data_IF_803768644627
#
_entry.id   IF_803768644627
#
_cell.length_a   1.000
_cell.length_b   1.000
_cell.length_c   1.000
_cell.angle_alpha   90.00
_cell.angle_beta   90.00
_cell.angle_gamma   90.00
#
_symmetry.space_group_name_H-M   'P 1'
#
loop_
_entity.id
_entity.type
_entity.pdbx_description
1 polymer ?
#
# COMPACT_ATOMS: atom_id res chain seq x y z
N UNK A 1 6.63 -3.11 1.92
CA UNK A 1 6.36 -1.90 1.21
C UNK A 1 6.14 -2.89 -0.38
N UNK A 2 7.03 -3.80 -0.69
CA UNK A 2 6.71 -4.16 -2.13
C UNK A 2 5.48 -5.04 -2.30
N UNK A 3 4.73 -5.69 -1.19
CA UNK A 3 3.49 -6.26 -1.14
C UNK A 3 2.64 -4.97 -0.82
N UNK A 4 2.35 -3.89 -0.65
CA UNK A 4 1.45 -2.94 -0.19
C UNK A 4 1.49 -2.35 -1.82
N UNK A 5 2.59 -2.05 -2.54
CA UNK A 5 2.59 -2.16 -4.22
C UNK A 5 1.79 -2.69 -4.58
N UNK A 6 2.30 -3.85 -4.77
CA UNK A 6 1.32 -5.10 -5.42
C UNK A 6 0.30 -4.61 -5.17
N UNK A 7 -0.54 -5.14 -3.81
CA UNK A 7 -1.77 -4.65 -3.70
C UNK A 7 -3.30 -3.86 -4.05
N UNK A 8 -1.59 -2.67 -4.00
CA UNK A 8 -2.07 -1.76 -4.54
C UNK A 8 -3.11 -1.82 -5.87
N UNK A 9 -2.07 -2.04 -6.89
CA UNK A 9 -2.19 -2.99 -8.31
C UNK A 9 -2.99 -3.66 -8.39
N UNK A 10 -3.08 -4.34 -7.68
CA UNK A 10 -4.31 -5.60 -7.75
C UNK A 10 -6.26 -4.83 -7.64
N UNK A 11 -5.93 -3.30 -7.87
CA UNK A 11 -6.92 -2.44 -7.62
C UNK A 11 -6.67 -1.45 -9.16
N UNK A 12 -5.74 -1.00 -8.89
CA UNK A 12 -5.62 0.11 -10.34
C UNK A 12 -6.11 -0.61 -11.49
N UNK A 13 -4.83 -1.80 -11.89
CA UNK A 13 -4.86 -2.11 -12.81
C UNK A 13 -6.13 -2.91 -13.59
N UNK A 14 -6.91 -3.05 -13.12
CA UNK A 14 -8.32 -3.86 -13.40
C UNK A 14 -8.54 -2.24 -14.00
N UNK A 15 -8.99 -1.32 -13.14
CA UNK A 15 -10.10 -0.22 -13.47
C UNK A 15 -9.19 0.37 -14.80
N UNK A 16 -7.45 0.43 -14.44
CA UNK A 16 -6.77 0.92 -15.84
C UNK A 16 -7.21 0.65 -17.11
N UNK A 17 -7.44 -1.12 -16.75
CA UNK A 17 -7.90 -1.66 -18.08
C UNK A 17 -9.04 -1.45 -18.74
N UNK A 18 -10.08 -1.16 -17.94
CA UNK A 18 -11.17 -0.25 -18.20
C UNK A 18 -11.66 1.12 -18.21
N UNK A 19 -10.17 1.41 -18.88
CA UNK A 19 -9.76 2.84 -19.39
C UNK A 19 -10.66 3.27 -20.41
N UNK A 20 -11.18 2.63 -21.49
CA UNK A 20 -12.59 2.44 -22.40
C UNK A 20 -13.65 3.15 -21.41
N UNK A 21 -14.15 2.72 -20.89
CA UNK A 21 -15.22 3.42 -19.69
C UNK A 21 -15.28 4.93 -18.85
N UNK A 22 -13.99 5.65 -18.80
CA UNK A 22 -13.99 6.69 -17.60
C UNK A 22 -12.81 7.17 -18.67
N UNK A 23 -12.35 8.12 -18.40
CA UNK A 23 -11.13 9.41 -18.66
C UNK A 23 -10.62 9.02 -19.26
N UNK A 24 -10.09 8.17 -18.59
CA UNK A 24 -8.27 7.44 -19.32
C UNK A 24 -8.13 7.22 -20.30
N UNK A 25 -9.21 6.41 -20.72
CA UNK A 25 -8.59 5.45 -21.94
C UNK A 25 -8.17 4.24 -22.21
N UNK A 26 -8.26 3.20 -23.18
CA UNK A 26 -7.55 2.78 -23.34
C UNK A 26 -6.00 2.90 -23.30
N UNK A 27 -4.79 2.57 -22.22
CA UNK A 27 -3.64 2.78 -22.50
C UNK A 27 -2.54 1.91 -22.66
N UNK A 28 -3.55 0.37 -22.55
CA UNK A 28 -2.65 -0.85 -22.66
C UNK A 28 -3.43 -2.30 -22.89
N UNK A 29 -3.05 -3.17 -24.17
CA UNK A 29 -3.76 -4.33 -23.84
C UNK A 29 -2.64 -5.62 -23.28
N UNK A 30 -2.94 -6.68 -23.20
CA UNK A 30 -2.74 -7.87 -23.18
C UNK A 30 -3.09 -8.75 -24.76
N UNK A 31 -1.73 -9.09 -24.66
CA UNK A 31 -2.51 -10.42 -26.27
C UNK A 31 -3.33 -11.57 -25.14
N UNK A 32 -3.23 -11.95 -24.54
CA UNK A 32 -3.87 -13.16 -23.60
C UNK A 32 -4.39 -12.36 -22.51
N UNK A 33 -5.74 -12.83 -22.65
CA UNK A 33 -6.81 -12.65 -21.12
C UNK A 33 -6.02 -13.21 -19.71
N UNK A 34 -5.75 -12.45 -19.06
CA UNK A 34 -4.96 -13.09 -17.77
C UNK A 34 -6.44 -13.08 -16.97
N UNK A 35 -5.79 -13.72 -15.82
CA UNK A 35 -6.90 -14.58 -14.69
C UNK A 35 -7.61 -13.55 -14.02
N UNK A 36 -6.64 -12.24 -13.48
CA UNK A 36 -7.70 -11.83 -12.71
C UNK A 36 -8.02 -10.48 -13.08
N UNK A 37 -9.29 -10.29 -13.71
CA UNK A 37 -9.83 -9.15 -14.73
C UNK A 37 -9.32 -9.11 -15.88
N UNK A 38 -9.11 -9.93 -16.34
CA UNK A 38 -8.16 -10.07 -17.85
C UNK A 38 -6.65 -9.34 -17.72
N UNK A 39 -6.23 -9.54 -16.23
CA UNK A 39 -4.96 -8.89 -15.95
C UNK A 39 -3.73 -9.97 -15.57
N UNK A 40 -2.79 -10.46 -16.44
CA UNK A 40 -2.01 -11.79 -15.31
C UNK A 40 -1.60 -11.50 -14.46
N UNK A 41 -1.17 -12.77 -13.97
CA UNK A 41 -0.55 -12.43 -12.34
C UNK A 41 0.87 -12.21 -12.37
N UNK A 42 1.29 -12.63 -13.49
CA UNK A 42 3.09 -11.98 -13.67
C UNK A 42 2.75 -10.32 -14.04
N UNK A 43 1.68 -9.38 -13.94
CA UNK A 43 2.07 -7.95 -13.51
C UNK A 43 2.06 -7.78 -12.24
N UNK A 44 1.24 -8.81 -11.57
CA UNK A 44 1.32 -8.25 -9.92
C UNK A 44 2.51 -8.59 -9.41
N UNK A 45 3.01 -9.83 -9.90
CA UNK A 45 4.31 -10.59 -9.27
C UNK A 45 5.42 -9.72 -9.93
N UNK A 46 5.33 -9.20 -10.89
CA UNK A 46 6.05 -8.11 -11.35
C UNK A 46 6.62 -7.11 -10.48
N UNK A 47 5.23 -6.29 -9.93
CA UNK A 47 5.19 -5.34 -9.00
C UNK A 47 5.76 -5.34 -7.52
N UNK A 48 5.43 -6.56 -7.48
CA UNK A 48 6.15 -7.50 -6.06
C UNK A 48 7.13 -7.10 -6.12
N UNK A 49 8.32 -7.96 -7.10
CA UNK A 49 9.53 -8.29 -7.38
C UNK A 49 10.59 -6.56 -7.35
N UNK A 50 9.35 -5.93 -8.60
CA UNK A 50 10.45 -4.21 -8.52
C UNK A 50 10.67 -3.46 -7.43
N UNK A 51 8.92 -3.51 -6.22
CA UNK A 51 8.99 -2.91 -5.25
C UNK A 51 9.95 -3.28 -4.48
N UNK A 52 10.27 -4.80 -3.81
CA UNK A 52 10.98 -5.51 -3.49
C UNK A 52 12.96 -5.24 -3.68
N UNK A 53 13.14 -5.38 -4.85
CA UNK A 53 13.99 -4.62 -5.66
C UNK A 53 14.65 -2.65 -5.39
N UNK A 54 13.78 -2.12 -5.55
CA UNK A 54 13.64 -0.59 -4.96
C UNK A 54 13.91 -0.82 -3.42
N UNK A 55 13.48 -1.20 -2.77
CA UNK A 55 13.34 -1.36 -1.21
C UNK A 55 15.02 -2.14 -0.69
N UNK A 56 15.26 -2.99 -1.58
CA UNK A 56 16.72 -3.67 -1.07
C UNK A 56 17.87 -2.84 -1.56
N UNK A 57 17.57 -2.11 -2.43
CA UNK A 57 18.95 -1.29 -3.24
C UNK A 57 18.77 -0.09 -2.79
N UNK A 58 17.59 0.63 -1.74
CA UNK A 58 17.72 1.37 -1.29
C UNK A 58 18.39 1.35 0.40
N UNK A 59 17.68 0.10 0.71
CA UNK A 59 18.88 -0.05 1.91
C UNK A 59 19.75 0.08 2.07
N UNK A 60 20.48 -1.50 0.74
CA UNK A 60 22.23 -1.40 1.00
C UNK A 60 22.60 -0.03 0.29
N UNK A 61 22.06 0.96 -0.20
CA UNK A 61 22.73 2.20 -0.78
C UNK A 61 22.85 2.71 1.06
N UNK A 62 21.74 2.89 1.14
CA UNK A 62 21.53 4.19 2.48
C UNK A 62 22.72 3.19 3.75
N UNK A 63 22.59 1.80 3.70
CA UNK A 63 23.99 1.18 4.28
C UNK A 63 25.17 1.31 3.91
N UNK A 64 25.42 1.22 2.36
CA UNK A 64 26.83 1.91 2.09
C UNK A 64 27.04 3.30 2.51
N UNK A 65 26.61 3.92 2.25
CA UNK A 65 26.26 5.81 2.68
C UNK A 65 26.88 5.85 4.02
N UNK A 66 25.79 5.22 4.92
CA UNK A 66 26.47 5.67 6.49
C UNK A 66 27.50 5.07 6.93
N UNK A 67 28.08 3.94 6.08
CA UNK A 67 29.45 3.32 6.23
C UNK A 67 30.10 4.30 6.00
N UNK A 68 29.99 5.20 4.72
CA UNK A 68 30.85 6.36 4.57
C UNK A 68 31.11 7.47 5.16
N UNK A 69 30.46 7.84 6.38
CA UNK A 69 29.81 8.61 7.58
C UNK A 69 29.12 9.77 6.53
N UNK A 70 28.08 9.84 5.58
CA UNK A 70 27.30 10.20 4.96
C UNK A 70 25.86 9.87 6.24
N UNK A 71 25.62 10.78 7.12
CA UNK A 71 25.02 10.58 7.61
C UNK A 71 23.68 11.53 7.74
N UNK A 72 22.53 11.23 7.33
CA UNK A 72 21.39 11.65 6.86
C UNK A 72 21.59 13.28 7.85
N UNK A 73 21.47 14.43 7.44
CA UNK A 73 21.19 15.91 8.40
C UNK A 73 19.95 16.44 8.17
N UNK A 74 19.35 15.30 9.09
CA UNK A 74 17.17 15.57 8.77
C UNK A 74 17.02 16.57 8.34
N UNK A 75 16.30 16.36 7.44
CA UNK A 75 15.45 17.58 6.80
C UNK A 75 14.23 17.97 7.27
N UNK A 76 14.47 18.83 8.14
CA UNK A 76 13.62 19.41 9.23
C UNK A 76 12.52 18.40 9.67
N UNK A 77 12.32 17.57 10.51
CA UNK A 77 10.83 16.48 10.80
C UNK A 77 9.64 17.79 11.14
N UNK A 78 9.15 18.34 9.55
CA UNK A 78 7.77 18.86 10.12
C UNK A 78 6.83 17.52 10.52
N UNK A 79 5.65 17.95 11.44
CA UNK A 79 4.66 17.48 12.17
C UNK A 79 4.08 16.75 10.75
N UNK A 80 3.62 15.62 11.11
CA UNK A 80 2.56 14.71 10.13
C UNK A 80 3.86 14.40 9.16
N UNK A 81 5.05 14.22 8.69
CA UNK A 81 5.76 13.70 7.64
C UNK A 81 5.64 12.42 7.29
N UNK A 82 5.45 11.64 8.14
CA UNK A 82 4.85 10.54 7.94
C UNK A 82 3.99 9.71 7.71
N UNK A 83 3.11 10.85 7.65
CA UNK A 83 1.56 10.18 7.03
C UNK A 83 1.57 10.75 6.01
N UNK A 84 2.26 11.41 5.21
CA UNK A 84 2.43 11.55 3.63
C UNK A 84 2.32 10.62 2.82
N UNK A 85 3.23 9.18 2.88
CA UNK A 85 2.84 7.95 2.42
C UNK A 85 1.78 7.27 2.75
N UNK A 86 0.82 7.27 3.64
CA UNK A 86 -0.29 6.79 3.84
C UNK A 86 -1.67 7.28 3.44
N UNK A 87 -1.35 8.69 3.13
CA UNK A 87 -2.29 9.33 2.86
C UNK A 87 -2.26 9.56 1.22
N UNK A 88 -1.11 9.31 0.16
CA UNK A 88 -1.23 9.17 -0.90
C UNK A 88 -1.58 7.77 -1.43
N UNK A 89 -1.35 6.45 -0.17
CA UNK A 89 -1.57 5.44 -0.47
C UNK A 89 -2.90 5.35 -0.94
N UNK A 90 -3.95 5.83 0.27
CA UNK A 90 -5.29 5.86 0.47
C UNK A 90 -6.12 6.66 -0.22
N UNK A 91 -5.27 7.83 -0.54
CA UNK A 91 -5.96 8.34 -1.85
C UNK A 91 -6.21 7.70 -3.45
N UNK A 92 -5.26 7.03 -3.94
CA UNK A 92 -4.67 6.37 -4.86
C UNK A 92 -6.09 5.45 -4.55
N UNK A 93 -6.23 4.58 -3.42
CA UNK A 93 -7.12 3.30 -3.15
C UNK A 93 -8.25 3.90 -3.47
N UNK A 94 -8.84 5.33 -2.83
CA UNK A 94 -10.07 6.02 -2.76
C UNK A 94 -10.23 6.21 -4.46
N UNK A 95 -10.18 7.24 -4.84
CA UNK A 95 -9.63 7.76 -6.26
C UNK A 95 -10.16 5.78 -7.47
N UNK A 96 -9.36 4.73 -7.32
CA UNK A 96 -9.64 3.92 -8.17
C UNK A 96 -10.87 3.05 -7.65
N UNK A 97 -11.26 3.13 -6.46
CA UNK A 97 -12.61 2.60 -5.82
C UNK A 97 -13.87 3.18 -6.40
N UNK A 98 -13.52 4.85 -6.03
CA UNK A 98 -14.45 5.51 -7.05
C UNK A 98 -14.80 5.43 -8.29
N UNK A 99 -14.08 5.16 -9.27
CA UNK A 99 -14.17 4.83 -10.11
C UNK A 99 -14.43 3.56 -10.53
N UNK A 100 -14.01 2.42 -10.08
CA UNK A 100 -14.47 1.15 -9.71
C UNK A 100 -16.21 1.14 -9.75
N UNK A 101 -16.55 1.54 -8.86
CA UNK A 101 -17.99 2.31 -8.70
C UNK A 101 -19.13 2.87 -9.63
N UNK A 102 -17.93 3.95 -10.14
CA UNK A 102 -18.64 5.07 -11.12
C UNK A 102 -19.27 3.73 -12.77
N UNK A 103 -18.32 3.12 -12.37
CA UNK A 103 -18.11 2.37 -13.98
C UNK A 103 -19.16 1.24 -13.89
N UNK A 104 -19.78 0.70 -12.75
CA UNK A 104 -20.27 -0.38 -12.34
C UNK A 104 -19.87 -1.36 -11.59
N UNK A 105 -19.02 -1.84 -11.68
CA UNK A 105 -17.96 -3.19 -11.75
C UNK A 105 -17.88 -3.54 -10.38
N UNK A 106 -19.33 -3.89 -9.56
CA UNK A 106 -19.25 -4.52 -8.56
C UNK A 106 -18.42 -5.55 -7.51
N UNK A 107 -17.68 -6.12 -8.38
CA UNK A 107 -17.25 -7.25 -7.83
C UNK A 107 -16.00 -6.89 -8.34
N UNK A 108 -15.30 -6.02 -8.89
CA UNK A 108 -13.75 -5.72 -8.77
C UNK A 108 -13.94 -4.79 -7.25
N UNK A 109 -15.09 -3.91 -7.33
CA UNK A 109 -15.04 -3.23 -6.04
C UNK A 109 -14.77 -3.68 -4.98
N UNK A 110 -15.85 -4.99 -4.69
CA UNK A 110 -15.69 -5.64 -3.52
C UNK A 110 -14.28 -5.91 -3.33
N UNK A 111 -13.66 -6.46 -4.43
CA UNK A 111 -12.38 -7.12 -4.17
C UNK A 111 -11.44 -6.06 -3.95
N UNK A 112 -11.55 -4.71 -4.37
CA UNK A 112 -10.64 -3.05 -4.13
C UNK A 112 -11.28 -2.96 -2.61
N UNK A 113 -12.22 -3.04 -1.63
CA UNK A 113 -13.08 -2.72 -0.76
C UNK A 113 -12.06 -3.97 0.46
N UNK A 114 -11.93 -4.96 -0.26
CA UNK A 114 -11.82 -6.04 0.77
C UNK A 114 -9.56 -5.69 0.98
N UNK A 115 -9.13 -4.97 -0.34
CA UNK A 115 -8.12 -4.79 -0.49
C UNK A 115 -7.67 -3.51 0.12
N UNK A 116 -8.06 -2.65 0.25
CA UNK A 116 -8.65 -1.41 1.49
C UNK A 116 -8.91 -1.70 3.11
N UNK A 117 -9.36 -2.45 3.57
CA UNK A 117 -9.97 -3.09 4.20
C UNK A 117 -8.74 -3.46 5.40
N UNK A 118 -8.10 -4.88 4.90
CA UNK A 118 -7.15 -5.18 4.86
C UNK A 118 -5.88 -4.35 4.93
N UNK A 119 -5.84 -3.79 4.19
CA UNK A 119 -4.09 -2.66 4.41
C UNK A 119 -4.72 -1.49 5.70
N UNK A 120 -5.88 -1.09 5.84
CA UNK A 120 -6.22 -0.39 6.47
C UNK A 120 -5.88 -1.31 8.10
N UNK A 121 -6.37 -2.80 8.22
CA UNK A 121 -6.21 -3.15 9.41
C UNK A 121 -4.97 -3.01 9.74
N UNK A 122 -3.71 -3.68 9.36
CA UNK A 122 -2.60 -3.26 9.72
C UNK A 122 -2.22 -1.88 10.40
N UNK A 123 -2.32 -0.56 10.13
CA UNK A 123 -2.23 0.01 11.36
C UNK A 123 -3.02 0.12 12.26
N UNK A 124 -4.15 -0.13 12.56
CA UNK A 124 -4.73 -0.47 13.69
C UNK A 124 -4.76 -1.61 14.43
N UNK A 125 -4.15 -2.72 14.22
CA UNK A 125 -3.89 -3.89 14.72
C UNK A 125 -2.69 -3.33 15.60
N UNK A 126 -1.43 -2.71 15.03
CA UNK A 126 -0.48 -1.80 15.12
C UNK A 126 -0.38 -1.16 16.56
N UNK A 127 -1.60 0.38 16.00
CA UNK A 127 -2.22 1.05 16.95
C UNK A 127 -2.30 0.72 18.31
N UNK A 128 -3.69 -0.56 18.21
CA UNK A 128 -4.27 -1.27 19.45
C UNK A 128 -2.94 -2.32 20.11
N UNK A 129 -1.89 -2.56 19.70
CA UNK A 129 -1.03 -3.34 20.15
C UNK A 129 -0.17 -2.68 21.40
N UNK A 130 0.30 -1.70 20.10
CA UNK A 130 1.01 -0.31 21.19
C UNK A 130 0.45 -0.11 22.59
N UNK A 131 -0.83 0.62 22.43
CA UNK A 131 -1.76 1.07 23.76
C UNK A 131 -1.85 -0.23 24.70
N UNK A 132 -1.82 -1.50 24.24
CA UNK A 132 -1.85 -2.56 25.56
C UNK A 132 -0.60 -2.95 25.97
N UNK A 133 0.36 -2.25 25.47
CA UNK A 133 1.52 -2.52 26.31
C UNK A 133 1.66 -1.05 26.81
N UNK A 134 0.91 -0.20 26.70
CA UNK A 134 1.35 1.38 27.61
C UNK A 134 0.49 1.32 28.35
N UNK A 135 -0.58 0.48 28.91
CA UNK A 135 -1.75 -0.04 30.40
C UNK A 135 -0.41 -0.85 31.21
N UNK A 136 -0.47 0.16 32.51
CA UNK A 136 1.05 -0.02 33.43
C UNK A 136 0.46 -1.28 33.76
N UNK A 137 0.89 -2.45 34.49
CA UNK A 137 0.17 -3.43 35.27
C UNK A 137 0.03 -2.88 36.84
N UNK A 138 -1.51 -2.54 36.63
CA UNK A 138 -1.75 -1.91 38.28
C UNK A 138 -0.97 -3.31 39.21
N UNK A 139 -0.31 -3.63 39.48
CA UNK A 139 -0.19 -4.40 40.84
C UNK A 139 -1.05 -4.56 41.81
N UNK A 140 -1.66 -5.53 42.32
CA UNK A 140 -2.77 -5.12 43.60
C UNK A 140 -1.97 -4.48 44.51
N UNK A 141 -2.11 -3.69 45.28
CA UNK A 141 -1.37 -3.26 46.38
C UNK A 141 -2.07 -4.04 47.57
N UNK A 142 -1.40 -5.29 48.01
CA UNK A 142 -1.38 -5.95 48.91
C UNK A 142 -1.32 -5.13 50.61
N UNK A 143 -2.07 -4.41 50.46
CA UNK A 143 -1.83 -3.96 52.05
C UNK A 143 -1.76 -5.10 53.07
N UNK A 144 -0.81 -4.56 53.67
CA UNK A 144 -0.38 -4.75 55.05
C UNK A 144 0.37 -3.96 55.86
#
# INVERSE_FOLDING_TARGET
>A
GGVLMMLLDVVIDPVAFLGDRWFLGQIYTYREAGDYFHIPLTNFAGWFLVGAAILFVFTQLDAWLSRKGFHDVGIREVAGKALWGPAMYFSVLAFNLAVTFYIGEWLLGLCGVAVALLVLALPLIKVARGNRMAEPTQSPVVGE
#
